data_IF_673412175282
#
_entry.id   IF_673412175282
#
_cell.length_a   1.000
_cell.length_b   1.000
_cell.length_c   1.000
_cell.angle_alpha   90.00
_cell.angle_beta   90.00
_cell.angle_gamma   90.00
#
_symmetry.space_group_name_H-M   'P 1'
#
loop_
_entity.id
_entity.type
_entity.pdbx_description
1 polymer ?
#
# COMPACT_ATOMS: atom_id res chain seq x y z
N UNK A 1 17.21 15.78 -15.10
CA UNK A 1 17.37 14.91 -14.23
C UNK A 1 15.76 13.86 -14.02
N UNK A 2 15.42 12.97 -15.40
CA UNK A 2 13.77 12.51 -14.86
C UNK A 2 14.24 11.88 -13.40
N UNK A 3 13.31 12.21 -12.50
CA UNK A 3 13.27 11.11 -11.48
C UNK A 3 12.93 9.65 -11.65
N UNK A 4 14.04 8.70 -11.41
CA UNK A 4 13.75 7.23 -11.65
C UNK A 4 12.03 7.14 -11.78
N UNK A 5 11.51 5.52 -12.30
CA UNK A 5 10.14 5.40 -12.14
C UNK A 5 10.11 4.76 -10.69
N UNK A 6 9.74 5.80 -9.59
CA UNK A 6 9.39 5.25 -8.18
C UNK A 6 8.18 4.63 -8.20
N UNK A 7 8.31 3.35 -6.92
CA UNK A 7 6.95 2.29 -6.66
C UNK A 7 6.34 3.23 -6.22
N UNK A 8 4.48 2.37 -6.14
CA UNK A 8 3.33 3.30 -5.99
C UNK A 8 3.45 2.25 -4.75
N UNK A 9 3.05 2.30 -3.29
CA UNK A 9 2.29 1.47 -2.85
C UNK A 9 0.64 1.71 -2.02
N UNK A 10 0.28 0.40 -2.30
CA UNK A 10 -1.14 0.13 -2.32
C UNK A 10 -1.42 -0.37 -1.10
N UNK A 11 -2.27 -0.10 -0.04
CA UNK A 11 -2.80 -1.01 1.09
C UNK A 11 -4.84 -1.00 0.40
N UNK A 12 -4.69 -2.03 0.46
CA UNK A 12 -6.19 -3.19 0.71
C UNK A 12 -6.95 -2.57 -0.67
N UNK A 13 -6.54 -2.76 -1.95
CA UNK A 13 -7.52 -2.69 -2.77
C UNK A 13 -7.61 -3.91 -3.77
N UNK A 14 -7.54 -4.36 -4.49
CA UNK A 14 -7.67 -5.50 -6.04
C UNK A 14 -7.87 -4.36 -6.84
N UNK A 15 -9.10 -3.68 -6.51
CA UNK A 15 -9.49 -2.55 -7.91
C UNK A 15 -9.04 -1.67 -7.74
N UNK A 16 -8.15 -1.01 -6.62
CA UNK A 16 -7.30 0.51 -6.86
C UNK A 16 -5.76 -0.47 -7.45
N UNK A 17 -5.43 -1.86 -6.97
CA UNK A 17 -4.47 -2.01 -7.53
C UNK A 17 -3.98 -2.35 -9.27
N UNK A 18 -5.54 -3.14 -9.54
CA UNK A 18 -5.78 -2.60 -10.83
C UNK A 18 -6.31 -1.40 -11.57
N UNK A 19 -6.15 -0.28 -11.19
CA UNK A 19 -6.66 1.28 -11.67
C UNK A 19 -5.16 1.48 -12.04
N UNK A 20 -4.58 1.78 -10.63
CA UNK A 20 -3.01 1.59 -10.55
C UNK A 20 -2.00 1.39 -11.76
N UNK A 21 -2.40 0.02 -11.83
CA UNK A 21 -2.05 -1.05 -13.06
C UNK A 21 -1.81 -0.29 -13.89
N UNK A 22 -3.47 -0.25 -14.66
CA UNK A 22 -4.08 0.28 -15.82
C UNK A 22 -3.27 1.29 -15.83
N UNK A 23 -3.05 2.34 -14.97
CA UNK A 23 -2.72 3.84 -15.55
C UNK A 23 -1.14 3.90 -15.94
N UNK A 24 -0.59 2.68 -15.86
CA UNK A 24 0.89 2.49 -15.45
C UNK A 24 2.01 3.02 -14.63
N UNK A 25 1.45 2.53 -12.98
CA UNK A 25 1.96 2.84 -11.93
C UNK A 25 2.18 1.32 -11.36
N UNK A 26 3.15 0.90 -10.38
CA UNK A 26 3.95 0.07 -10.18
C UNK A 26 3.36 0.04 -8.40
N UNK A 27 2.51 -1.00 -8.44
CA UNK A 27 2.64 -1.47 -6.98
C UNK A 27 3.18 -2.71 -6.47
N UNK A 28 3.54 -2.07 -5.14
CA UNK A 28 4.77 -3.14 -4.94
C UNK A 28 4.33 -3.83 -3.61
N UNK A 29 3.82 -3.30 -2.84
CA UNK A 29 3.23 -4.34 -1.89
C UNK A 29 1.79 -4.29 -1.28
N UNK A 30 1.40 -5.25 -0.79
CA UNK A 30 -0.57 -5.24 -0.29
C UNK A 30 -0.66 -6.06 0.62
N UNK A 31 -1.92 -5.78 1.35
CA UNK A 31 -1.62 -6.59 2.93
C UNK A 31 -3.43 -6.99 3.01
N UNK A 32 -3.17 -8.15 4.37
CA UNK A 32 -4.69 -8.64 4.68
C UNK A 32 -4.57 -8.94 6.54
N UNK A 33 -5.21 -9.13 6.96
CA UNK A 33 -5.43 -8.83 8.56
C UNK A 33 -4.18 -9.67 9.30
N UNK A 34 -3.40 -10.50 8.51
CA UNK A 34 -2.24 -11.39 8.89
C UNK A 34 -1.43 -10.98 8.82
N UNK A 35 -0.96 -9.60 7.68
CA UNK A 35 0.15 -9.56 7.60
C UNK A 35 0.17 -8.37 5.77
N UNK A 36 1.63 -8.40 5.07
CA UNK A 36 1.63 -7.67 4.19
C UNK A 36 2.80 -8.47 3.46
N UNK A 37 2.29 -8.55 1.87
CA UNK A 37 4.01 -8.94 1.31
C UNK A 37 4.37 -7.72 0.53
N UNK A 38 6.00 -7.95 -0.14
CA UNK A 38 6.33 -7.19 -0.97
C UNK A 38 6.63 -7.70 -2.10
N UNK A 39 6.61 -7.20 -2.71
CA UNK A 39 7.30 -7.74 -4.24
C UNK A 39 7.93 -6.91 -5.48
N UNK A 40 9.16 -6.42 -5.31
CA UNK A 40 9.83 -5.54 -5.99
C UNK A 40 9.61 -5.56 -7.10
N UNK A 41 9.30 -6.33 -7.73
CA UNK A 41 8.86 -6.54 -8.93
C UNK A 41 7.87 -6.15 -9.28
N UNK A 42 6.47 -6.06 -8.38
CA UNK A 42 5.17 -5.61 -8.57
C UNK A 42 4.42 -6.26 -8.76
N UNK A 43 3.19 -6.81 -8.16
CA UNK A 43 2.12 -7.40 -7.85
C UNK A 43 1.82 -7.92 -8.97
N UNK A 44 1.43 -9.43 -8.70
CA UNK A 44 0.97 -9.74 -9.58
C UNK A 44 -0.76 -10.00 -9.38
N UNK A 45 -1.50 -8.86 -10.15
CA UNK A 45 -3.03 -9.13 -9.70
C UNK A 45 -3.40 -10.05 -10.32
N UNK A 46 -3.40 -11.09 -11.23
CA UNK A 46 -3.75 -12.19 -11.40
C UNK A 46 -3.91 -13.18 -9.93
N UNK A 47 -2.77 -13.81 -9.83
CA UNK A 47 -2.40 -14.31 -8.11
C UNK A 47 -3.68 -13.78 -7.53
N UNK A 48 -3.36 -12.42 -7.22
CA UNK A 48 -4.10 -11.94 -6.06
C UNK A 48 -5.73 -12.23 -6.41
N UNK A 49 -6.30 -12.05 -7.25
CA UNK A 49 -7.63 -12.12 -7.61
C UNK A 49 -7.84 -13.45 -7.32
N UNK A 50 -6.74 -14.69 -7.82
CA UNK A 50 -7.32 -15.84 -7.88
C UNK A 50 -6.82 -16.32 -6.36
N UNK A 51 -6.51 -15.28 -5.45
CA UNK A 51 -6.19 -16.08 -3.84
C UNK A 51 -7.45 -15.75 -2.95
N UNK A 52 -7.67 -14.51 -3.33
CA UNK A 52 -8.72 -13.74 -2.37
C UNK A 52 -10.08 -13.65 -3.13
N UNK A 53 -10.18 -13.70 -4.40
CA UNK A 53 -12.35 -13.67 -4.69
C UNK A 53 -12.00 -15.63 -5.56
N UNK A 54 -11.18 -16.29 -5.88
CA UNK A 54 -11.89 -17.72 -5.45
C UNK A 54 -11.60 -18.39 -4.54
N UNK A 55 -10.07 -18.55 -4.13
CA UNK A 55 -9.65 -19.64 -2.69
C UNK A 55 -10.16 -18.77 -1.54
N UNK A 56 -10.51 -18.09 -1.18
CA UNK A 56 -10.51 -17.03 -0.07
C UNK A 56 -9.48 -17.24 0.81
N UNK A 57 -8.51 -17.54 0.38
CA UNK A 57 -7.43 -17.27 1.18
C UNK A 57 -6.39 -16.60 1.78
N UNK A 58 -5.05 -16.75 2.15
CA UNK A 58 -4.34 -15.46 3.03
C UNK A 58 -3.28 -14.78 1.97
N UNK A 59 -3.21 -13.57 2.48
CA UNK A 59 -1.97 -13.26 1.13
C UNK A 59 -0.69 -13.32 1.26
N UNK A 60 -0.32 -14.05 2.50
CA UNK A 60 1.05 -14.85 2.13
C UNK A 60 1.28 -16.32 1.48
N UNK A 61 -0.12 -16.90 0.89
CA UNK A 61 0.34 -17.97 -0.41
C UNK A 61 0.37 -17.27 -1.40
N UNK A 62 0.39 -15.83 -1.60
CA UNK A 62 1.22 -15.18 -2.88
C UNK A 62 2.43 -15.87 -2.88
N UNK A 63 3.57 -16.02 -1.99
CA UNK A 63 4.67 -16.65 -2.14
C UNK A 63 5.01 -18.18 -2.39
N UNK A 64 3.62 -18.99 -2.64
CA UNK A 64 3.42 -19.97 -3.44
C UNK A 64 3.94 -20.36 -4.78
N UNK A 65 3.73 -18.89 -5.73
CA UNK A 65 3.29 -18.70 -6.88
C UNK A 65 4.92 -17.66 -7.07
N UNK A 66 4.93 -16.87 -6.63
CA UNK A 66 6.04 -15.51 -6.68
C UNK A 66 7.09 -15.91 -4.85
N UNK A 67 7.66 -16.91 -4.84
CA UNK A 67 8.65 -17.40 -4.02
C UNK A 67 9.96 -15.96 -4.08
N UNK A 68 10.02 -14.73 -4.80
CA UNK A 68 10.89 -13.91 -4.92
C UNK A 68 10.15 -12.47 -4.03
N UNK A 69 9.34 -12.81 -3.34
CA UNK A 69 7.93 -11.87 -3.03
C UNK A 69 8.52 -12.46 -1.20
N UNK A 70 8.21 -11.47 -1.00
CA UNK A 70 8.71 -11.16 0.90
C UNK A 70 7.30 -10.87 1.36
N UNK A 71 7.23 -11.36 2.82
CA UNK A 71 5.58 -11.63 3.32
C UNK A 71 6.64 -11.12 5.02
N UNK A 72 5.70 -10.11 5.50
CA UNK A 72 5.49 -9.67 7.01
C UNK A 72 4.43 -9.82 7.82
N UNK A 73 4.82 -10.60 8.88
CA UNK A 73 3.06 -10.75 9.64
C UNK A 73 3.26 -9.34 10.57
N UNK A 74 1.73 -9.51 10.66
CA UNK A 74 1.40 -7.84 10.81
C UNK A 74 1.02 -6.65 10.15
N UNK A 75 -0.17 -6.32 9.65
CA UNK A 75 -0.04 -5.18 8.71
C UNK A 75 0.59 -4.18 8.63
N UNK A 76 1.03 -3.75 10.10
CA UNK A 76 1.39 -2.27 10.31
C UNK A 76 2.78 -1.38 9.64
N UNK A 77 3.12 -2.41 9.33
CA UNK A 77 4.48 -2.41 8.91
C UNK A 77 4.64 -1.30 7.14
N UNK A 78 3.73 -1.94 6.72
CA UNK A 78 3.77 -1.82 5.04
C UNK A 78 3.63 0.17 4.83
N UNK A 79 3.26 1.02 6.26
CA UNK A 79 3.73 1.98 5.97
C UNK A 79 4.87 2.75 6.59
N UNK A 80 5.68 1.83 6.47
CA UNK A 80 6.97 2.13 6.65
C UNK A 80 8.02 1.80 5.10
N UNK A 81 6.76 1.39 4.61
CA UNK A 81 7.58 1.01 2.64
C UNK A 81 7.82 1.99 2.07
N UNK A 82 9.49 3.11 1.28
CA UNK A 82 9.12 3.54 0.01
C UNK A 82 8.53 3.45 -0.84
N UNK A 83 7.49 4.49 -0.88
CA UNK A 83 6.67 4.92 -1.91
C UNK A 83 6.58 6.56 -2.34
N UNK A 84 6.01 6.71 -3.78
CA UNK A 84 5.63 7.68 -3.75
C UNK A 84 4.37 8.22 -3.75
N UNK A 85 3.41 7.28 -3.26
CA UNK A 85 1.88 7.37 -3.14
C UNK A 85 1.46 6.13 -2.39
N UNK A 86 0.89 6.57 -1.62
CA UNK A 86 -0.17 5.24 -0.87
C UNK A 86 -1.77 5.41 -0.67
N UNK A 87 -2.01 4.35 -0.85
CA UNK A 87 -3.78 4.72 -0.90
C UNK A 87 -3.85 3.34 0.38
N UNK A 88 -4.23 3.82 1.69
CA UNK A 88 -5.01 3.02 2.76
C UNK A 88 -6.38 2.84 2.19
N UNK A 89 -7.10 1.75 2.84
CA UNK A 89 -8.19 1.44 2.07
C UNK A 89 -8.81 -0.04 2.97
N UNK A 90 -8.24 -0.34 3.80
CA UNK A 90 -8.81 -1.42 4.61
C UNK A 90 -9.83 -1.08 6.20
N UNK A 91 -9.06 -0.34 6.96
CA UNK A 91 -10.08 -0.13 7.84
C UNK A 91 -9.74 1.47 8.61
N UNK A 92 -10.41 2.10 9.46
CA UNK A 92 -10.47 3.06 9.74
C UNK A 92 -9.18 3.19 10.59
N UNK A 93 -8.43 4.35 10.72
CA UNK A 93 -7.26 4.90 11.68
C UNK A 93 -6.10 3.56 11.45
N UNK A 94 -6.10 3.10 10.28
CA UNK A 94 -4.81 2.18 10.02
C UNK A 94 -3.43 3.12 9.40
N UNK A 95 -3.11 4.38 9.46
CA UNK A 95 -2.36 5.14 9.43
C UNK A 95 -2.58 5.95 10.66
N UNK A 96 -1.53 5.86 11.55
CA UNK A 96 -1.46 6.65 12.80
C UNK A 96 -0.35 7.61 12.33
N UNK A 97 0.34 8.44 13.52
CA UNK A 97 1.12 9.64 13.37
C UNK A 97 2.55 9.06 12.90
N UNK A 98 2.69 7.71 13.23
CA UNK A 98 3.82 7.04 13.29
C UNK A 98 4.12 6.81 11.84
N UNK A 99 3.07 5.82 11.34
CA UNK A 99 3.01 5.42 9.83
C UNK A 99 3.19 7.01 8.81
N UNK A 100 2.22 7.59 9.27
CA UNK A 100 2.46 9.25 8.58
C UNK A 100 3.83 9.81 8.46
N UNK A 101 4.32 9.97 9.35
CA UNK A 101 5.97 10.48 9.56
C UNK A 101 6.97 9.37 8.75
N UNK A 102 6.67 8.28 9.01
CA UNK A 102 7.43 7.22 7.99
C UNK A 102 7.53 7.57 6.60
N UNK A 103 6.26 7.60 6.10
CA UNK A 103 5.82 7.77 4.74
C UNK A 103 6.18 9.32 4.23
N UNK A 104 6.06 10.12 5.09
CA UNK A 104 7.05 11.20 4.56
C UNK A 104 8.44 11.21 4.52
N UNK A 105 9.05 10.29 5.67
CA UNK A 105 10.25 10.18 5.43
C UNK A 105 10.80 9.83 4.32
N UNK A 106 9.88 8.48 4.06
CA UNK A 106 10.95 7.57 2.79
C UNK A 106 10.09 8.31 1.23
N UNK A 107 9.57 9.47 1.53
CA UNK A 107 9.50 10.52 -0.17
C UNK A 107 7.93 10.55 -0.39
N UNK A 108 6.68 9.50 0.68
CA UNK A 108 5.24 10.45 0.03
C UNK A 108 5.40 11.28 -0.24
N UNK A 109 4.70 11.93 -1.55
CA UNK A 109 3.89 12.89 -2.50
C UNK A 109 2.88 12.91 -2.03
N UNK A 110 1.78 11.72 -2.00
CA UNK A 110 0.32 11.72 -2.26
C UNK A 110 -0.17 10.68 -1.31
N UNK A 111 -1.17 10.54 -0.53
CA UNK A 111 -2.17 9.98 0.18
C UNK A 111 -3.41 10.12 -0.05
N UNK A 112 -3.78 9.19 -0.43
CA UNK A 112 -5.07 8.69 -1.16
C UNK A 112 -6.25 7.83 -0.36
N UNK A 113 -7.45 8.09 0.23
CA UNK A 113 -8.08 7.44 1.51
C UNK A 113 -9.31 6.84 0.56
N UNK A 114 -9.29 5.13 0.39
CA UNK A 114 -10.58 4.23 -0.10
C UNK A 114 -11.13 3.96 1.12
N UNK A 115 -10.93 3.87 2.23
CA UNK A 115 -11.72 3.46 3.54
C UNK A 115 -12.23 4.71 4.16
N UNK A 116 -13.27 4.63 4.59
CA UNK A 116 -13.82 4.88 5.48
C UNK A 116 -12.27 5.81 6.84
N UNK A 117 -12.05 6.87 6.88
CA UNK A 117 -11.24 8.00 7.93
C UNK A 117 -10.41 6.57 8.04
N UNK A 118 -9.35 6.10 7.28
CA UNK A 118 -8.59 5.88 7.32
C UNK A 118 -6.82 6.25 8.34
N UNK A 119 -6.97 7.25 8.21
CA UNK A 119 -5.83 8.50 8.59
C UNK A 119 -6.09 8.55 10.16
N UNK A 120 -5.49 8.79 11.42
CA UNK A 120 -5.62 9.44 12.51
C UNK A 120 -5.67 11.07 12.28
N UNK A 121 -6.67 11.60 12.99
CA UNK A 121 -6.56 13.45 12.88
C UNK A 121 -5.38 13.82 12.95
N UNK A 122 -4.35 13.01 13.60
CA UNK A 122 -2.48 13.68 13.62
C UNK A 122 -1.56 13.26 12.18
N UNK A 123 -2.15 12.08 11.51
CA UNK A 123 -1.42 11.71 10.50
C UNK A 123 -1.89 12.58 9.28
N UNK A 124 -3.38 13.20 9.14
CA UNK A 124 -3.73 14.37 8.52
C UNK A 124 -2.70 15.20 8.47
N UNK A 125 -2.71 15.68 9.66
CA UNK A 125 -1.88 16.74 9.94
C UNK A 125 -0.76 17.21 9.66
N UNK A 126 0.11 15.88 10.03
CA UNK A 126 1.49 15.77 9.32
C UNK A 126 1.48 15.70 7.44
N UNK A 127 0.80 15.24 6.96
CA UNK A 127 0.59 15.16 5.82
C UNK A 127 0.58 16.80 5.23
N UNK A 128 -0.22 17.16 5.69
CA UNK A 128 -0.42 18.68 5.09
C UNK A 128 0.92 19.03 5.58
N UNK A 129 1.17 19.54 6.47
CA UNK A 129 2.72 20.18 7.38
C UNK A 129 3.60 19.78 6.74
N UNK A 130 3.38 18.86 5.91
CA UNK A 130 4.95 17.68 5.32
C UNK A 130 4.23 18.51 3.84
N UNK A 131 3.34 18.88 3.11
CA UNK A 131 3.42 19.05 2.04
C UNK A 131 2.96 18.23 0.59
N UNK A 132 2.15 16.78 1.48
CA UNK A 132 1.90 15.81 1.08
C UNK A 132 0.75 16.13 0.19
N UNK A 133 0.39 15.92 -0.99
CA UNK A 133 -1.17 15.78 -1.79
C UNK A 133 -2.08 15.04 -0.97
N UNK A 134 -2.77 15.00 -0.16
CA UNK A 134 -3.80 14.44 0.83
C UNK A 134 -5.07 14.37 0.13
N UNK A 135 -5.96 13.30 -0.25
CA UNK A 135 -6.78 13.08 -0.76
C UNK A 135 -8.23 12.62 0.28
N UNK A 136 -8.89 13.25 0.65
CA UNK A 136 -10.12 12.29 1.78
C UNK A 136 -11.15 11.35 1.22
#
# INVERSE_FOLDING_TARGET
MSKPDKPIVVMVAIYATEKVQQLGGKVIALSDSSGYIVHEKGIDLKTVKLIKEVRRGRIREYLEVHSDAQFTEGWQGIWSLPCDVALPSATENEIDAAGALALVNNGCIAVGEGANMPSTPEAVSIFHDSGVSFGP
#
